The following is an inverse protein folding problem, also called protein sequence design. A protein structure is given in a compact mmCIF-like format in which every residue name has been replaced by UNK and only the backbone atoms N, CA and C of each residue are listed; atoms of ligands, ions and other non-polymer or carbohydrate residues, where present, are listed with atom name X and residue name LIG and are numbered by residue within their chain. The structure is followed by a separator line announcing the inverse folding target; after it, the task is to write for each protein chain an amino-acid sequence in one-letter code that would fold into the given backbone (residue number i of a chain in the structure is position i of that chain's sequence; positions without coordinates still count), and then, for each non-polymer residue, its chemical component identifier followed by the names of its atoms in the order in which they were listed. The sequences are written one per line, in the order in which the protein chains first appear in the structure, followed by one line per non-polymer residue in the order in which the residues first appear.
data_IF_732400866254
#
_entry.id   IF_732400866254
#
_cell.length_a   1.000
_cell.length_b   1.000
_cell.length_c   1.000
_cell.angle_alpha   90.00
_cell.angle_beta   90.00
_cell.angle_gamma   90.00
#
_symmetry.space_group_name_H-M   'P 1'
#
loop_
_entity.id
_entity.type
_entity.pdbx_description
1 polymer ?
#
# COMPACT_ATOMS: atom_id res chain seq x y z
N UNK A 1 -12.56 6.23 -10.48
CA UNK A 1 -12.28 5.37 -11.49
C UNK A 1 -12.25 4.29 -10.60
N UNK A 2 -12.91 3.25 -11.30
CA UNK A 2 -12.90 1.84 -11.38
C UNK A 2 -11.07 1.24 -11.76
N UNK A 3 -10.62 0.12 -10.52
CA UNK A 3 -9.95 0.35 -10.81
C UNK A 3 -9.86 -1.59 -11.71
N UNK A 4 -8.93 -2.24 -12.66
CA UNK A 4 -8.79 -2.76 -13.40
C UNK A 4 -8.83 -4.27 -12.44
N UNK A 5 -9.71 -5.45 -13.01
CA UNK A 5 -9.64 -6.43 -11.89
C UNK A 5 -8.55 -7.69 -12.74
N UNK A 6 -7.73 -7.95 -11.83
CA UNK A 6 -6.86 -9.12 -12.26
C UNK A 6 -7.02 -10.26 -12.23
N UNK A 7 -6.87 -11.58 -12.93
CA UNK A 7 -7.04 -12.79 -12.46
C UNK A 7 -6.14 -13.06 -11.02
N UNK A 8 -7.00 -13.77 -10.00
CA UNK A 8 -6.12 -13.90 -8.89
C UNK A 8 -4.97 -14.85 -8.90
N UNK A 9 -4.81 -16.03 -9.92
CA UNK A 9 -3.85 -16.88 -10.48
C UNK A 9 -2.56 -16.57 -10.99
N UNK A 10 -2.87 -14.95 -11.28
CA UNK A 10 -1.55 -14.51 -12.39
C UNK A 10 -0.91 -14.21 -10.93
N UNK A 11 0.52 -14.70 -11.05
CA UNK A 11 1.71 -13.98 -9.62
C UNK A 11 1.68 -13.10 -9.58
N UNK A 12 1.51 -12.56 -7.75
CA UNK A 12 1.41 -11.25 -7.89
C UNK A 12 2.90 -10.24 -8.23
N UNK A 13 3.71 -10.45 -8.60
CA UNK A 13 4.64 -9.93 -9.04
C UNK A 13 4.62 -9.16 -10.54
N UNK A 14 3.59 -10.02 -11.32
CA UNK A 14 3.32 -9.64 -12.37
C UNK A 14 1.60 -8.94 -12.43
N UNK A 15 1.20 -9.03 -11.61
CA UNK A 15 -0.58 -8.06 -10.96
C UNK A 15 0.47 -6.88 -10.66
N UNK A 16 0.94 -6.75 -9.67
CA UNK A 16 1.88 -5.23 -9.54
C UNK A 16 2.01 -4.22 -10.39
N UNK A 17 3.08 -5.55 -11.26
CA UNK A 17 3.74 -4.94 -12.36
C UNK A 17 2.53 -4.37 -13.36
N UNK A 18 1.04 -4.68 -13.91
CA UNK A 18 -0.12 -4.64 -14.34
C UNK A 18 -0.78 -3.17 -13.88
N UNK A 19 -0.66 -3.23 -12.51
CA UNK A 19 -1.67 -2.16 -11.67
C UNK A 19 -0.96 -1.18 -11.60
N UNK A 20 0.16 -0.81 -11.46
CA UNK A 20 1.52 0.02 -11.95
C UNK A 20 1.26 0.95 -13.22
N UNK A 21 0.62 -0.02 -14.14
CA UNK A 21 0.72 0.84 -15.57
C UNK A 21 -0.46 0.21 -16.36
N UNK A 22 -1.52 0.79 -15.55
CA UNK A 22 -3.15 0.52 -15.94
C UNK A 22 -3.17 0.94 -17.75
N UNK A 23 -2.40 1.77 -18.21
CA UNK A 23 -2.50 2.22 -19.13
C UNK A 23 -2.10 0.88 -20.71
N UNK A 24 -1.39 0.78 -20.28
CA UNK A 24 -0.61 -0.82 -21.04
C UNK A 24 -1.79 -1.87 -21.22
N UNK A 25 -2.82 -1.85 -20.16
CA UNK A 25 -3.57 -2.53 -20.46
C UNK A 25 -4.65 -2.93 -21.39
N UNK A 26 -4.34 -3.82 -22.98
CA UNK A 26 -5.02 -3.56 -23.87
C UNK A 26 -6.73 -3.77 -23.63
N UNK A 27 -7.11 -2.90 -24.54
CA UNK A 27 -8.92 -3.13 -24.29
C UNK A 27 -9.32 -4.50 -25.34
N UNK A 28 -10.27 -5.23 -24.27
CA UNK A 28 -10.49 -6.96 -25.15
C UNK A 28 -11.03 -6.54 -26.51
N UNK A 29 -11.52 -5.82 -26.89
CA UNK A 29 -12.04 -5.88 -28.66
C UNK A 29 -10.31 -5.48 -29.28
N UNK A 30 -9.91 -5.02 -29.25
CA UNK A 30 -8.80 -4.33 -30.30
C UNK A 30 -7.86 -5.66 -30.20
N UNK A 31 -7.24 -6.00 -31.33
CA UNK A 31 -6.31 -7.47 -31.56
C UNK A 31 -4.79 -6.77 -30.91
N UNK A 32 -4.58 -7.20 -29.95
CA UNK A 32 -2.67 -7.05 -29.17
C UNK A 32 -2.05 -7.24 -30.29
N UNK A 33 -2.14 -6.39 -31.38
CA UNK A 33 -0.84 -7.08 -32.19
C UNK A 33 0.40 -6.40 -31.68
N UNK A 34 1.31 -7.23 -31.75
CA UNK A 34 3.04 -6.76 -31.50
C UNK A 34 3.09 -5.34 -32.64
N UNK A 35 2.99 -3.89 -31.72
CA UNK A 35 3.73 -3.02 -32.93
C UNK A 35 4.73 -3.72 -33.75
N UNK A 36 4.92 -3.17 -35.07
CA UNK A 36 5.49 -3.83 -36.20
C UNK A 36 7.20 -2.96 -35.60
N UNK A 37 6.97 -1.37 -35.31
CA UNK A 37 7.66 -0.85 -34.61
C UNK A 37 7.92 -0.56 -33.37
N UNK A 38 8.85 -0.66 -32.56
CA UNK A 38 8.74 -0.64 -30.53
C UNK A 38 8.25 0.62 -30.62
N UNK A 39 7.86 0.86 -29.19
CA UNK A 39 7.72 1.75 -28.22
C UNK A 39 7.04 3.22 -28.49
N UNK A 40 5.87 3.61 -28.89
CA UNK A 40 5.18 4.70 -29.18
C UNK A 40 5.60 5.85 -28.41
N UNK A 41 5.66 5.93 -27.26
CA UNK A 41 6.30 6.73 -26.48
C UNK A 41 7.23 7.92 -27.28
N UNK A 42 6.84 8.68 -27.53
CA UNK A 42 7.91 10.05 -27.62
C UNK A 42 9.17 10.31 -27.34
N UNK A 43 8.94 9.60 -25.89
CA UNK A 43 10.10 9.68 -25.00
C UNK A 43 11.62 8.86 -25.82
N UNK A 44 11.06 7.67 -25.83
CA UNK A 44 11.32 6.27 -26.41
C UNK A 44 12.39 6.80 -27.67
N UNK A 45 11.07 7.46 -28.60
CA UNK A 45 11.60 8.05 -29.57
C UNK A 45 13.29 8.95 -29.79
N UNK A 46 12.76 10.00 -28.60
CA UNK A 46 13.73 10.74 -28.08
C UNK A 46 15.41 10.12 -27.68
N UNK A 47 15.14 9.17 -27.08
CA UNK A 47 16.32 8.50 -26.14
C UNK A 47 16.90 7.39 -27.69
N UNK A 48 16.04 6.97 -28.62
CA UNK A 48 16.75 5.93 -29.39
C UNK A 48 17.52 7.08 -30.57
N UNK A 49 16.94 8.20 -30.87
CA UNK A 49 17.13 9.30 -31.57
C UNK A 49 19.10 9.73 -31.28
N UNK A 50 18.88 9.80 -29.46
CA UNK A 50 19.67 10.66 -28.77
C UNK A 50 21.19 9.49 -29.07
N UNK A 51 20.43 7.92 -28.65
CA UNK A 51 21.23 6.92 -28.75
C UNK A 51 21.95 6.49 -29.96
N UNK A 52 21.24 6.59 -31.10
CA UNK A 52 21.64 6.90 -32.71
C UNK A 52 23.12 6.58 -33.02
N UNK A 53 23.77 7.81 -32.94
CA UNK A 53 25.16 8.13 -33.18
C UNK A 53 25.89 7.79 -32.02
N UNK A 54 25.49 7.28 -31.26
CA UNK A 54 26.37 6.73 -30.06
C UNK A 54 27.06 5.00 -30.69
N UNK A 55 25.76 4.62 -30.99
CA UNK A 55 25.56 3.29 -31.58
C UNK A 55 26.21 3.15 -32.81
N UNK A 56 26.12 4.30 -33.32
CA UNK A 56 26.72 3.95 -35.08
C UNK A 56 28.26 4.74 -35.26
N UNK A 57 28.52 5.33 -33.79
CA UNK A 57 30.20 5.24 -34.28
C UNK A 57 30.97 4.89 -33.21
N UNK A 58 30.54 4.45 -32.19
CA UNK A 58 31.10 4.27 -31.08
C UNK A 58 30.26 2.61 -30.42
N UNK A 59 30.29 1.52 -31.34
CA UNK A 59 29.67 0.45 -30.86
C UNK A 59 30.29 -0.13 -30.14
N UNK A 60 31.42 -0.23 -29.97
CA UNK A 60 32.31 -0.57 -28.58
C UNK A 60 32.58 -0.07 -27.73
N UNK A 61 32.13 1.44 -27.43
CA UNK A 61 31.85 1.70 -26.21
C UNK A 61 30.63 1.51 -26.09
N UNK A 62 29.29 1.59 -26.38
CA UNK A 62 28.08 1.32 -26.12
C UNK A 62 28.35 -0.43 -25.60
N UNK A 63 28.64 -1.49 -26.86
CA UNK A 63 29.00 -2.70 -26.05
C UNK A 63 29.63 -2.88 -24.68
N UNK A 64 30.37 -2.31 -23.90
CA UNK A 64 30.60 -2.35 -22.59
C UNK A 64 29.76 -2.49 -21.45
N UNK A 65 28.35 -1.99 -21.81
CA UNK A 65 27.18 -1.68 -20.84
C UNK A 65 26.67 -3.00 -20.68
N UNK A 66 26.07 -3.68 -21.66
CA UNK A 66 25.21 -4.78 -22.27
C UNK A 66 25.63 -5.94 -21.86
N UNK A 67 27.01 -6.23 -21.83
CA UNK A 67 27.06 -7.38 -20.92
C UNK A 67 28.66 -8.07 -21.98
N UNK A 68 28.85 -9.67 -21.96
CA UNK A 68 30.26 -10.00 -22.33
C UNK A 68 30.15 -10.18 -23.89
N UNK A 69 29.17 -10.88 -24.49
CA UNK A 69 28.72 -11.33 -25.76
C UNK A 69 28.22 -9.51 -26.41
N UNK A 70 27.74 -8.73 -26.12
CA UNK A 70 27.09 -7.74 -26.89
C UNK A 70 28.75 -6.74 -26.98
N UNK A 71 29.61 -7.12 -26.22
CA UNK A 71 30.95 -5.99 -25.74
C UNK A 71 31.67 -7.13 -27.21
N UNK A 72 31.70 -8.42 -27.64
CA UNK A 72 32.59 -8.69 -28.19
C UNK A 72 32.34 -7.70 -29.96
N UNK A 73 31.13 -8.36 -29.52
CA UNK A 73 30.26 -7.98 -31.19
C UNK A 73 30.42 -6.74 -31.31
N UNK A 74 30.44 -5.52 -30.62
CA UNK A 74 30.23 -4.03 -30.50
C UNK A 74 31.81 -3.80 -30.90
N UNK A 75 32.69 -4.47 -30.04
CA UNK A 75 34.37 -4.63 -30.63
C UNK A 75 34.63 -5.05 -31.89
N UNK A 76 33.96 -6.16 -32.54
CA UNK A 76 34.23 -6.36 -34.07
C UNK A 76 33.63 -5.17 -35.15
N UNK A 77 32.37 -4.65 -34.52
CA UNK A 77 31.89 -3.76 -35.54
C UNK A 77 32.54 -2.36 -35.21
N UNK A 78 32.92 -2.07 -34.08
CA UNK A 78 33.81 -0.90 -34.01
C UNK A 78 35.16 -1.46 -34.75
N UNK A 79 36.08 -2.55 -34.85
CA UNK A 79 37.29 -2.35 -36.03
C UNK A 79 36.42 -2.49 -37.46
N UNK A 80 35.42 -2.55 -38.09
CA UNK A 80 35.06 -2.68 -38.86
C UNK A 80 34.57 -0.95 -39.64
N UNK A 81 34.20 -0.07 -38.41
CA UNK A 81 34.20 1.16 -38.59
C UNK A 81 35.28 1.87 -38.78
N UNK A 82 36.56 1.61 -37.36
CA UNK A 82 38.12 2.25 -38.14
C UNK A 82 38.68 2.10 -39.08
N UNK A 83 38.83 0.25 -39.58
CA UNK A 83 39.03 0.30 -40.67
C UNK A 83 38.44 1.31 -41.94
N UNK A 84 37.53 0.89 -42.17
CA UNK A 84 36.20 2.21 -43.43
C UNK A 84 36.91 3.70 -43.16
N UNK A 85 37.10 4.14 -42.04
CA UNK A 85 37.31 5.33 -41.93
C UNK A 85 39.18 5.71 -42.44
N UNK A 86 39.57 4.54 -41.88
CA UNK A 86 41.13 4.76 -42.59
C UNK A 86 41.55 4.67 -43.80
N UNK A 87 40.48 3.46 -44.20
CA UNK A 87 40.24 3.20 -45.97
C UNK A 87 39.64 4.87 -46.40
N UNK A 88 39.02 5.30 -46.03
CA UNK A 88 38.21 6.33 -46.55
C UNK A 88 39.35 7.68 -46.86
N UNK A 89 40.07 7.80 -45.89
CA UNK A 89 41.41 9.11 -45.23
C UNK A 89 42.23 8.68 -46.48
N UNK A 90 42.57 7.35 -46.66
CA UNK A 90 43.64 6.70 -47.71
C UNK A 90 43.21 7.13 -49.11
N UNK A 91 42.12 6.29 -49.24
CA UNK A 91 41.39 6.44 -50.70
C UNK A 91 41.19 7.59 -51.26
N UNK A 92 41.38 9.10 -50.88
CA UNK A 92 41.31 10.17 -51.37
C UNK A 92 40.14 11.22 -51.38
N UNK A 93 38.88 10.36 -50.96
CA UNK A 93 37.65 11.06 -50.86
C UNK A 93 37.75 12.07 -49.63
N UNK A 94 38.45 11.57 -48.48
CA UNK A 94 38.52 12.29 -47.44
C UNK A 94 37.59 11.70 -46.21
N UNK A 95 37.84 12.56 -45.42
CA UNK A 95 37.10 12.23 -44.01
C UNK A 95 35.57 12.28 -44.58
N UNK A 96 35.07 12.93 -45.40
CA UNK A 96 33.36 13.30 -46.13
C UNK A 96 32.98 12.14 -46.23
N UNK A 97 33.82 10.85 -47.21
CA UNK A 97 33.19 9.76 -47.79
C UNK A 97 32.39 8.86 -46.70
N UNK A 98 33.50 9.21 -45.52
CA UNK A 98 33.32 7.99 -43.95
C UNK A 98 31.67 8.76 -43.49
N UNK A 99 31.56 10.31 -43.04
CA UNK A 99 30.78 10.69 -42.77
C UNK A 99 29.31 10.50 -43.15
N UNK A 100 29.25 10.28 -44.46
CA UNK A 100 28.19 10.41 -45.56
C UNK A 100 27.68 8.74 -45.37
N UNK A 101 28.46 7.30 -45.40
CA UNK A 101 28.74 6.41 -44.65
C UNK A 101 27.88 6.40 -43.53
N UNK A 102 28.56 6.91 -42.59
CA UNK A 102 27.82 7.12 -41.14
C UNK A 102 26.31 7.65 -41.06
N UNK A 103 26.06 8.94 -41.84
CA UNK A 103 25.15 9.30 -42.22
C UNK A 103 23.82 8.25 -42.41
N UNK A 104 23.86 7.67 -43.46
CA UNK A 104 23.51 6.34 -43.93
C UNK A 104 23.26 4.95 -43.10
N UNK A 105 24.19 4.62 -42.18
CA UNK A 105 24.24 4.00 -41.36
C UNK A 105 23.36 4.75 -40.00
N UNK A 106 23.45 5.47 -39.51
CA UNK A 106 22.47 6.72 -38.46
C UNK A 106 21.06 6.10 -38.58
N UNK A 107 19.90 6.13 -39.34
CA UNK A 107 18.59 5.70 -39.72
C UNK A 107 18.24 4.06 -39.77
N UNK A 108 19.13 3.51 -40.21
CA UNK A 108 19.22 1.44 -39.86
C UNK A 108 19.73 1.52 -38.58
N UNK A 109 20.68 2.29 -37.50
CA UNK A 109 21.09 2.08 -36.28
C UNK A 109 19.67 2.70 -35.68
N UNK A 110 19.31 3.60 -36.05
CA UNK A 110 18.02 4.25 -35.10
C UNK A 110 16.45 3.34 -35.41
N UNK A 111 16.37 2.48 -36.49
CA UNK A 111 15.26 1.80 -36.85
C UNK A 111 15.30 0.47 -35.47
N UNK A 112 16.79 0.25 -35.77
CA UNK A 112 17.00 -1.59 -34.76
C UNK A 112 16.71 -0.75 -33.75
N UNK A 113 17.44 0.33 -32.96
CA UNK A 113 17.07 0.21 -31.59
C UNK A 113 15.54 0.77 -31.70
N UNK A 114 14.79 1.56 -32.44
CA UNK A 114 13.16 1.43 -32.19
C UNK A 114 12.60 -0.06 -32.40
N UNK A 115 12.99 -1.04 -33.22
CA UNK A 115 13.10 -1.97 -33.06
C UNK A 115 13.04 -2.80 -31.67
N UNK A 116 14.18 -2.28 -31.01
CA UNK A 116 14.48 -3.19 -29.93
C UNK A 116 14.01 -2.25 -28.86
N UNK A 117 14.07 -1.04 -29.06
CA UNK A 117 13.16 -0.57 -27.81
C UNK A 117 11.64 -0.88 -27.87
N UNK A 118 11.70 -2.45 -27.74
CA UNK A 118 10.08 -3.21 -27.77
C UNK A 118 9.49 -2.95 -26.32
N UNK A 119 8.23 -2.66 -26.81
CA UNK A 119 6.73 -2.90 -25.51
C UNK A 119 7.35 -3.23 -24.49
N UNK A 120 7.28 -1.55 -23.62
CA UNK A 120 7.45 -2.02 -21.93
C UNK A 120 6.87 -3.38 -21.43
N UNK A 121 7.49 -3.28 -20.46
CA UNK A 121 7.32 -4.90 -19.58
C UNK A 121 5.69 -5.34 -19.12
N UNK A 122 5.15 -4.03 -18.55
CA UNK A 122 3.67 -4.13 -18.40
C UNK A 122 3.09 -4.28 -19.55
N UNK A 123 2.84 -3.55 -20.78
CA UNK A 123 2.61 -3.77 -22.37
C UNK A 123 2.71 -5.20 -22.99
N UNK A 124 3.94 -5.67 -22.63
CA UNK A 124 4.21 -7.14 -22.88
C UNK A 124 3.39 -8.28 -22.29
N UNK A 125 3.47 -7.71 -21.16
CA UNK A 125 2.52 -8.59 -20.27
C UNK A 125 1.01 -8.91 -20.38
N UNK A 126 0.61 -7.53 -20.53
CA UNK A 126 -1.02 -7.24 -20.73
C UNK A 126 -1.03 -7.88 -21.92
N UNK A 127 -0.14 -8.15 -22.98
CA UNK A 127 -0.50 -8.69 -24.43
C UNK A 127 -0.69 -10.61 -23.83
N UNK A 128 0.79 -11.17 -23.28
CA UNK A 128 0.16 -12.12 -22.98
C UNK A 128 -0.54 -12.65 -22.27
N UNK A 129 -0.96 -12.36 -21.05
CA UNK A 129 -2.42 -12.35 -19.92
C UNK A 129 -3.41 -11.72 -20.43
N UNK A 130 -3.98 -11.64 -22.07
CA UNK A 130 -4.89 -10.69 -22.65
C UNK A 130 -6.04 -12.18 -22.23
N UNK A 131 -7.69 -11.62 -21.59
CA UNK A 131 -8.31 -12.59 -21.32
C UNK A 131 -8.59 -12.66 -19.69
N UNK A 132 -7.35 -12.23 -18.74
CA UNK A 132 -6.42 -12.73 -17.41
C UNK A 132 -7.27 -11.59 -16.53
N UNK A 133 -7.76 -10.30 -17.46
CA UNK A 133 -8.06 -9.14 -16.82
C UNK A 133 -9.12 -8.42 -17.31
N UNK A 134 -9.79 -8.00 -16.45
CA UNK A 134 -10.93 -6.80 -17.25
C UNK A 134 -10.84 -5.23 -17.03
N UNK A 135 -11.16 -5.01 -17.88
CA UNK A 135 -10.94 -3.20 -17.95
C UNK A 135 -12.57 -2.78 -17.74
N UNK A 136 -13.12 -2.20 -16.60
CA UNK A 136 -14.44 -1.37 -16.09
C UNK A 136 -14.60 -0.47 -17.56
N UNK A 137 -13.72 -0.21 -17.97
CA UNK A 137 -13.38 1.07 -19.38
C UNK A 137 -14.11 -0.35 -20.86
N UNK A 138 -14.11 -1.54 -21.00
CA UNK A 138 -14.41 -2.68 -22.06
C UNK A 138 -16.01 -2.87 -21.46
N UNK A 139 -16.90 -2.59 -20.63
CA UNK A 139 -18.47 -2.95 -20.09
C UNK A 139 -19.16 -2.06 -20.37
N UNK A 140 -20.37 -2.19 -20.49
CA UNK A 140 -21.25 -1.06 -20.05
C UNK A 140 -21.35 -0.22 -18.83
N UNK A 141 -21.91 0.54 -18.79
CA UNK A 141 -22.03 1.01 -17.07
C UNK A 141 -23.07 0.68 -16.36
N UNK A 142 -23.26 -0.18 -16.42
CA UNK A 142 -24.44 -0.61 -15.80
C UNK A 142 -23.33 -2.09 -15.74
N UNK A 143 -23.17 -2.64 -16.09
CA UNK A 143 -21.65 -4.05 -15.70
C UNK A 143 -20.69 -3.37 -15.18
N UNK A 144 -20.23 -2.44 -15.32
CA UNK A 144 -19.30 -1.30 -14.60
C UNK A 144 -19.67 -0.93 -13.38
N UNK A 145 -20.98 -0.31 -13.00
CA UNK A 145 -21.72 0.04 -12.17
C UNK A 145 -21.42 -1.31 -10.91
N UNK A 146 -22.16 -2.37 -11.14
CA UNK A 146 -21.79 -3.56 -10.55
C UNK A 146 -20.24 -4.43 -10.02
N UNK A 147 -19.77 -4.28 -10.94
CA UNK A 147 -18.27 -4.32 -10.94
C UNK A 147 -17.67 -3.97 -9.66
N UNK A 148 -18.06 -2.15 -10.10
CA UNK A 148 -17.04 -1.32 -8.79
C UNK A 148 -18.18 -1.63 -7.75
N UNK A 149 -19.40 -1.40 -7.64
CA UNK A 149 -19.85 -2.29 -6.23
C UNK A 149 -18.97 -3.34 -5.32
N UNK A 150 -19.13 -4.67 -6.33
CA UNK A 150 -17.85 -5.47 -5.82
C UNK A 150 -16.80 -5.59 -5.28
N UNK A 151 -15.93 -4.72 -6.03
CA UNK A 151 -14.98 -3.92 -5.37
C UNK A 151 -14.72 -3.23 -4.21
N UNK A 152 -15.77 -2.37 -4.25
CA UNK A 152 -15.92 -1.56 -2.92
C UNK A 152 -16.55 -2.19 -1.88
N UNK A 153 -17.30 -3.05 -1.79
CA UNK A 153 -17.55 -4.26 -0.99
C UNK A 153 -16.63 -5.31 -0.43
N UNK A 154 -15.43 -5.55 -1.22
CA UNK A 154 -14.14 -6.41 -0.77
C UNK A 154 -13.42 -5.53 -0.19
N UNK A 155 -12.58 -4.63 -0.64
CA UNK A 155 -12.03 -3.59 -0.11
C UNK A 155 -12.21 -3.05 1.14
N UNK A 156 -13.45 -2.89 1.40
CA UNK A 156 -14.26 -2.34 2.77
C UNK A 156 -14.34 -3.51 3.87
N UNK A 157 -14.49 -5.03 3.26
CA UNK A 157 -14.10 -5.97 4.26
C UNK A 157 -12.44 -6.26 4.63
N UNK A 158 -11.73 -5.82 3.43
CA UNK A 158 -9.96 -6.33 3.57
C UNK A 158 -9.49 -5.36 4.58
N UNK A 159 -9.66 -3.95 4.43
CA UNK A 159 -9.08 -2.87 4.58
C UNK A 159 -9.91 -2.86 6.34
N UNK A 160 -11.18 -3.43 6.90
CA UNK A 160 -11.66 -3.60 8.45
C UNK A 160 -10.63 -3.92 9.31
N UNK A 161 -10.74 -3.08 10.47
CA UNK A 161 -9.67 -3.34 11.61
C UNK A 161 -10.02 -4.56 12.17
N UNK A 162 -11.03 -4.94 12.01
CA UNK A 162 -11.03 -6.73 12.71
C UNK A 162 -10.59 -8.07 11.51
N UNK A 163 -10.57 -7.72 10.90
CA UNK A 163 -9.45 -8.39 9.42
C UNK A 163 -8.54 -8.10 9.58
N UNK A 164 -7.94 -7.02 10.12
CA UNK A 164 -6.33 -6.56 10.03
C UNK A 164 -5.66 -6.82 11.29
N UNK A 165 -6.62 -7.27 12.50
CA UNK A 165 -6.23 -7.68 13.95
C UNK A 165 -6.37 -9.05 13.77
N UNK A 166 -7.18 -9.71 12.94
CA UNK A 166 -7.38 -11.49 12.79
C UNK A 166 -7.92 -12.00 13.47
N UNK A 167 -9.37 -11.20 13.60
CA UNK A 167 -10.46 -11.85 14.77
C UNK A 167 -11.44 -11.94 13.44
N UNK A 168 -10.73 -11.89 11.79
CA UNK A 168 -11.39 -12.75 11.01
C UNK A 168 -10.31 -13.42 10.29
N UNK A 169 -10.97 -14.32 9.57
CA UNK A 169 -9.84 -15.22 8.77
C UNK A 169 -9.20 -14.77 7.44
N UNK A 170 -8.54 -14.00 8.39
CA UNK A 170 -7.68 -12.43 7.23
C UNK A 170 -6.85 -13.04 6.03
N UNK A 171 -6.08 -14.41 5.66
CA UNK A 171 -5.72 -15.12 4.83
C UNK A 171 -7.30 -15.79 4.01
N UNK A 172 -7.68 -16.62 4.49
CA UNK A 172 -8.80 -17.16 3.67
C UNK A 172 -9.96 -15.51 3.00
N UNK A 173 -9.72 -14.56 3.52
CA UNK A 173 -10.53 -13.27 3.03
C UNK A 173 -9.86 -12.73 1.91
N UNK A 174 -8.20 -12.66 2.43
CA UNK A 174 -7.42 -11.94 1.18
C UNK A 174 -7.33 -12.96 -0.25
N UNK A 175 -7.35 -14.07 -0.07
CA UNK A 175 -7.42 -15.40 -1.18
C UNK A 175 -9.27 -14.86 -1.82
N UNK A 176 -10.00 -15.27 -1.20
CA UNK A 176 -11.37 -15.45 -1.20
C UNK A 176 -11.86 -14.25 -2.01
N UNK A 177 -11.99 -12.90 -1.38
CA UNK A 177 -12.57 -11.84 -1.90
C UNK A 177 -12.14 -11.49 -3.59
N UNK A 178 -10.44 -11.70 -3.96
CA UNK A 178 -10.29 -11.30 -5.15
C UNK A 178 -10.64 -12.27 -5.98
N UNK A 179 -10.64 -13.41 -5.66
CA UNK A 179 -11.57 -14.40 -6.89
C UNK A 179 -12.60 -14.16 -6.48
N UNK A 180 -13.71 -13.99 -5.66
CA UNK A 180 -15.22 -13.64 -5.74
C UNK A 180 -14.80 -12.18 -6.67
N UNK A 181 -14.30 -11.13 -6.42
CA UNK A 181 -14.14 -9.99 -7.93
C UNK A 181 -13.89 -10.78 -9.00
N UNK A 182 -13.17 -11.40 -9.13
CA UNK A 182 -12.84 -11.70 -10.47
C UNK A 182 -13.48 -12.89 -11.51
N UNK A 183 -14.44 -13.46 -10.34
CA UNK A 183 -15.48 -14.42 -11.05
C UNK A 183 -16.80 -13.26 -11.47
N UNK A 184 -16.93 -12.54 -10.84
CA UNK A 184 -18.31 -11.13 -10.51
C UNK A 184 -17.83 -11.03 -12.09
N UNK A 185 -16.13 -10.33 -11.93
CA UNK A 185 -15.50 -9.47 -13.75
C UNK A 185 -16.20 -10.41 -14.84
N UNK A 186 -15.25 -11.61 -14.90
CA UNK A 186 -15.47 -12.72 -15.30
C UNK A 186 -17.12 -12.65 -16.20
N UNK A 187 -17.99 -13.08 -15.40
CA UNK A 187 -19.58 -13.00 -15.43
C UNK A 187 -19.86 -12.66 -16.56
N UNK A 188 -19.90 -10.46 -15.59
CA UNK A 188 -20.06 -9.56 -16.59
C UNK A 188 -19.54 -9.41 -17.68
N UNK A 189 -18.84 -9.37 -17.90
CA UNK A 189 -17.86 -9.48 -19.39
C UNK A 189 -18.18 -10.52 -20.38
N UNK A 190 -19.01 -11.51 -19.65
CA UNK A 190 -19.34 -12.69 -20.50
C UNK A 190 -20.94 -12.16 -21.30
N UNK A 191 -21.31 -11.66 -20.33
CA UNK A 191 -22.52 -11.52 -20.57
C UNK A 191 -22.73 -9.93 -22.05
N UNK A 192 -22.01 -9.46 -21.43
CA UNK A 192 -21.53 -8.11 -22.14
C UNK A 192 -21.17 -8.26 -23.48
N UNK A 193 -20.47 -9.48 -23.71
CA UNK A 193 -20.23 -9.67 -25.09
C UNK A 193 -20.97 -10.58 -25.52
N UNK A 194 -21.83 -11.02 -25.14
CA UNK A 194 -23.03 -12.13 -25.71
C UNK A 194 -24.32 -10.91 -26.18
N UNK A 195 -24.22 -10.22 -25.17
CA UNK A 195 -25.74 -9.26 -25.30
C UNK A 195 -25.27 -8.35 -26.80
N UNK A 196 -23.93 -8.48 -26.67
CA UNK A 196 -23.39 -7.51 -27.82
C UNK A 196 -23.37 -8.00 -29.07
N UNK A 197 -23.10 -9.41 -29.41
CA UNK A 197 -23.36 -10.39 -29.79
C UNK A 197 -24.83 -10.43 -30.36
N UNK A 198 -25.82 -10.30 -29.78
CA UNK A 198 -27.32 -10.85 -29.53
C UNK A 198 -27.85 -9.85 -30.39
N UNK A 199 -27.50 -8.63 -30.14
CA UNK A 199 -27.90 -7.26 -30.88
C UNK A 199 -26.96 -7.23 -32.43
N UNK A 200 -26.46 -7.42 -32.69
CA UNK A 200 -25.81 -7.46 -33.78
C UNK A 200 -26.49 -8.81 -34.98
N UNK A 201 -27.06 -9.87 -34.14
CA UNK A 201 -27.63 -10.80 -34.93
C UNK A 201 -29.50 -10.24 -35.31
N UNK A 202 -29.91 -9.82 -34.37
CA UNK A 202 -31.36 -8.83 -34.04
C UNK A 202 -31.19 -8.23 -35.36
N UNK A 203 -30.43 -7.55 -35.49
CA UNK A 203 -30.34 -6.06 -36.75
C UNK A 203 -30.65 -6.76 -37.88
N UNK A 204 -30.18 -8.30 -38.12
CA UNK A 204 -29.97 -8.96 -39.52
C UNK A 204 -31.16 -9.52 -40.01
N UNK A 205 -31.88 -11.00 -38.59
CA UNK A 205 -32.38 -11.58 -39.61
C UNK A 205 -33.88 -11.93 -38.79
N UNK A 206 -34.48 -12.35 -39.48
CA UNK A 206 -36.10 -13.22 -39.57
C UNK A 206 -36.91 -13.31 -38.27
N UNK A 207 -38.30 -12.69 -38.15
CA UNK A 207 -38.83 -13.46 -37.29
C UNK A 207 -39.66 -14.65 -37.02
N UNK A 208 -38.54 -15.93 -37.94
CA UNK A 208 -38.39 -17.44 -37.52
C UNK A 208 -37.64 -17.59 -36.50
N UNK A 209 -36.20 -16.88 -36.17
CA UNK A 209 -35.50 -17.52 -34.93
C UNK A 209 -36.06 -16.25 -33.62
N UNK A 210 -36.68 -15.04 -33.86
CA UNK A 210 -37.17 -14.39 -32.66
C UNK A 210 -37.31 -15.05 -31.68
N UNK A 211 -38.61 -16.52 -31.24
CA UNK A 211 -38.58 -17.33 -29.75
C UNK A 211 -36.90 -17.76 -29.37
N UNK A 212 -36.35 -18.03 -30.56
CA UNK A 212 -34.66 -18.30 -29.73
C UNK A 212 -33.85 -17.45 -29.27
N UNK A 213 -34.04 -16.35 -30.03
CA UNK A 213 -33.21 -14.88 -29.37
C UNK A 213 -33.91 -14.44 -28.03
N UNK A 214 -35.19 -14.87 -28.15
CA UNK A 214 -36.13 -14.02 -26.88
C UNK A 214 -35.45 -15.15 -25.37
N UNK A 215 -35.54 -16.90 -25.71
CA UNK A 215 -35.00 -17.82 -24.89
C UNK A 215 -32.99 -17.31 -24.31
N UNK A 216 -32.41 -16.75 -25.30
CA UNK A 216 -31.37 -16.35 -24.93
C UNK A 216 -31.15 -14.80 -24.30
N UNK A 217 -32.11 -13.81 -24.39
CA UNK A 217 -32.36 -12.51 -23.76
C UNK A 217 -32.75 -13.09 -22.56
N UNK A 218 -33.55 -13.95 -22.03
CA UNK A 218 -34.19 -14.91 -21.00
C UNK A 218 -32.83 -15.05 -20.32
N UNK A 219 -32.05 -15.80 -20.75
CA UNK A 219 -31.02 -16.58 -20.25
C UNK A 219 -29.60 -15.60 -19.41
N UNK A 220 -29.49 -14.31 -20.52
CA UNK A 220 -28.65 -13.35 -20.24
C UNK A 220 -29.26 -12.25 -18.85
N UNK A 221 -30.64 -12.54 -18.47
CA UNK A 221 -31.25 -11.69 -17.71
C UNK A 221 -30.88 -12.34 -16.47
N UNK A 222 -31.50 -14.03 -16.47
CA UNK A 222 -30.88 -14.65 -15.41
C UNK A 222 -29.49 -14.24 -14.70
N UNK A 223 -28.48 -14.62 -15.78
CA UNK A 223 -27.00 -14.66 -15.41
C UNK A 223 -26.89 -13.12 -14.75
N UNK A 224 -27.46 -12.04 -15.40
CA UNK A 224 -27.29 -10.50 -14.89
C UNK A 224 -28.14 -10.63 -13.41
N UNK A 225 -28.73 -11.17 -13.27
CA UNK A 225 -29.69 -11.59 -11.95
C UNK A 225 -28.51 -12.06 -10.83
N UNK A 226 -28.38 -13.18 -11.50
CA UNK A 226 -28.05 -13.97 -10.31
C UNK A 226 -26.17 -13.10 -9.96
N UNK A 227 -25.37 -12.33 -10.84
CA UNK A 227 -24.16 -11.97 -10.34
C UNK A 227 -24.62 -10.81 -9.33
N UNK A 228 -25.66 -9.96 -9.76
CA UNK A 228 -26.45 -9.02 -8.64
C UNK A 228 -26.39 -9.09 -7.59
N UNK A 229 -27.28 -10.60 -7.44
CA UNK A 229 -27.20 -11.28 -5.85
C UNK A 229 -26.21 -11.85 -5.59
N UNK A 230 -25.07 -11.74 -6.30
CA UNK A 230 -23.08 -12.20 -5.80
C UNK A 230 -22.90 -10.69 -4.85
N UNK A 231 -23.32 -10.25 -5.60
CA UNK A 231 -22.95 -8.28 -5.21
C UNK A 231 -23.65 -8.19 -4.19
N UNK A 232 -25.29 -8.06 -3.89
CA UNK A 232 -25.36 -8.12 -3.17
C UNK A 232 -24.65 -8.62 -1.51
N UNK A 233 -24.93 -10.32 -2.11
CA UNK A 233 -23.96 -10.49 -0.50
C UNK A 233 -22.76 -10.19 -0.31
N UNK A 234 -22.14 -10.00 -1.44
CA UNK A 234 -20.85 -9.38 -0.80
C UNK A 234 -21.17 -8.12 -0.04
N UNK A 235 -21.86 -7.21 -0.46
CA UNK A 235 -21.97 -5.59 0.37
C UNK A 235 -22.83 -6.09 1.39
N UNK A 236 -23.73 -6.95 1.87
CA UNK A 236 -24.21 -7.39 3.23
C UNK A 236 -22.99 -8.40 4.06
N UNK A 237 -21.81 -8.70 3.71
CA UNK A 237 -20.90 -9.44 3.97
C UNK A 237 -20.08 -7.93 4.98
N UNK A 238 -19.83 -7.10 3.61
CA UNK A 238 -18.99 -6.14 4.00
C UNK A 238 -19.72 -4.99 5.04
N UNK A 239 -20.97 -5.03 5.16
CA UNK A 239 -21.77 -4.25 6.11
C UNK A 239 -22.12 -5.13 7.66
N UNK A 240 -22.11 -6.10 7.70
CA UNK A 240 -21.64 -7.18 9.15
C UNK A 240 -20.45 -6.80 9.57
N UNK A 241 -18.83 -7.17 8.78
CA UNK A 241 -17.84 -6.19 8.82
C UNK A 241 -17.39 -5.20 9.45
N UNK A 242 -18.60 -4.49 8.69
CA UNK A 242 -18.68 -2.68 9.38
C UNK A 242 -19.30 -2.56 10.75
N UNK A 243 -20.09 -3.59 10.99
CA UNK A 243 -20.87 -3.57 12.60
C UNK A 243 -20.04 -4.13 13.51
N UNK A 244 -19.19 -5.22 13.10
CA UNK A 244 -18.20 -5.70 13.80
C UNK A 244 -16.73 -4.89 14.10
N UNK A 245 -16.74 -3.98 13.36
CA UNK A 245 -15.68 -2.95 13.54
C UNK A 245 -15.98 -1.86 14.69
N UNK A 246 -17.25 -1.47 14.20
CA UNK A 246 -18.08 -0.83 15.59
C UNK A 246 -18.16 -1.25 16.97
N UNK A 247 -18.16 -2.67 17.17
CA UNK A 247 -18.55 -3.77 18.34
C UNK A 247 -16.92 -3.50 18.89
N UNK A 248 -16.01 -3.99 17.97
CA UNK A 248 -14.46 -3.87 18.42
C UNK A 248 -14.16 -2.06 18.95
N UNK A 249 -14.65 -1.25 18.65
CA UNK A 249 -14.07 -0.27 18.93
C UNK A 249 -15.18 0.30 20.24
N UNK A 250 -16.78 0.11 20.11
CA UNK A 250 -16.66 0.16 21.69
C UNK A 250 -16.14 -1.26 22.66
N UNK A 251 -15.85 -2.09 22.62
CA UNK A 251 -15.33 -2.53 23.54
C UNK A 251 -13.91 -2.48 23.33
N UNK A 252 -12.95 -1.88 23.38
CA UNK A 252 -11.93 -1.34 23.21
C UNK A 252 -12.00 -0.05 24.15
N UNK A 253 -13.01 0.88 23.64
CA UNK A 253 -13.14 2.03 24.64
C UNK A 253 -13.72 1.73 26.08
N UNK A 254 -14.53 1.04 26.20
CA UNK A 254 -14.85 0.40 27.59
C UNK A 254 -13.96 -0.55 28.41
N UNK A 255 -12.92 -1.17 27.37
CA UNK A 255 -11.61 -1.42 28.38
C UNK A 255 -10.96 -0.50 28.71
N UNK A 256 -10.74 0.13 27.81
CA UNK A 256 -9.81 2.26 28.21
C UNK A 256 -10.76 2.72 29.53
N UNK A 257 -11.46 2.52 29.87
CA UNK A 257 -12.44 2.98 30.91
C UNK A 257 -12.20 2.35 31.84
N UNK A 258 -12.46 0.87 31.87
CA UNK A 258 -12.28 -0.01 33.11
C UNK A 258 -10.89 -0.03 33.79
N UNK A 259 -9.96 0.44 32.70
CA UNK A 259 -8.17 0.69 33.21
C UNK A 259 -8.26 1.83 34.01
N UNK A 260 -8.59 2.66 33.59
CA UNK A 260 -8.75 4.00 34.06
C UNK A 260 -9.31 4.10 35.08
N UNK A 261 -10.68 3.72 35.43
CA UNK A 261 -11.35 3.20 36.74
C UNK A 261 -10.56 2.73 38.11
N UNK A 262 -9.87 1.63 37.73
CA UNK A 262 -8.68 1.09 38.52
C UNK A 262 -7.86 1.87 38.84
N UNK A 263 -7.25 2.64 37.83
CA UNK A 263 -6.58 3.69 38.65
C UNK A 263 -6.70 4.67 39.41
N UNK A 264 -8.34 5.10 39.03
CA UNK A 264 -9.17 5.86 39.60
C UNK A 264 -9.07 5.63 41.30
N UNK A 265 -9.69 3.99 41.60
CA UNK A 265 -9.57 3.23 42.72
C UNK A 265 -8.55 3.59 43.57
N UNK A 266 -7.30 3.46 42.70
CA UNK A 266 -6.08 3.27 43.54
C UNK A 266 -5.73 4.17 44.01
N UNK A 267 -5.91 5.48 43.64
CA UNK A 267 -5.49 7.04 44.02
C UNK A 267 -6.18 7.08 45.12
N UNK A 268 -7.36 6.72 45.09
CA UNK A 268 -8.33 6.97 46.37
C UNK A 268 -8.09 6.20 47.65
N UNK A 269 -7.56 5.27 47.08
CA UNK A 269 -7.17 4.50 48.42
C UNK A 269 -5.60 4.58 48.76
N UNK A 270 -4.86 5.73 48.01
CA UNK A 270 -3.89 6.50 48.47
C UNK A 270 -4.40 7.54 49.18
N UNK A 271 -4.55 8.23 48.80
CA UNK A 271 -5.82 9.11 48.92
C UNK A 271 -6.18 9.16 50.67
N UNK A 272 -6.98 7.86 50.78
CA UNK A 272 -7.33 7.75 51.99
C UNK A 272 -6.26 7.55 53.57
N UNK A 273 -5.11 6.38 52.86
CA UNK A 273 -3.96 6.14 53.55
C UNK A 273 -3.46 7.56 54.05
N UNK A 274 -3.18 8.15 53.01
CA UNK A 274 -2.50 9.40 53.10
C UNK A 274 -3.23 10.50 54.42
N UNK A 275 -4.59 10.55 54.51
CA UNK A 275 -5.34 11.48 55.14
C UNK A 275 -5.35 10.21 56.62
N UNK A 276 -5.27 9.41 56.79
CA UNK A 276 -4.86 8.18 57.76
C UNK A 276 -3.36 7.99 58.27
N UNK A 277 -2.72 8.37 58.18
CA UNK A 277 -1.55 8.77 57.99
C UNK A 277 -0.97 10.56 58.59
N UNK A 278 -1.46 11.33 58.35
CA UNK A 278 -1.51 12.82 58.51
C UNK A 278 -2.09 12.71 59.92
N UNK A 279 -3.76 11.91 60.04
CA UNK A 279 -3.96 12.02 62.17
C UNK A 279 -3.34 11.31 62.52
N UNK A 280 -2.54 10.33 62.64
CA UNK A 280 -1.30 9.29 62.73
C UNK A 280 -0.43 10.40 63.37
N UNK A 281 0.31 11.17 62.62
CA UNK A 281 1.08 12.08 62.86
C UNK A 281 0.77 13.25 63.25
N UNK A 282 -0.47 14.08 63.83
CA UNK A 282 -1.14 15.16 64.42
C UNK A 282 -1.22 13.96 66.06
N UNK A 283 -1.29 12.99 66.06
CA UNK A 283 -1.34 12.49 67.47
C UNK A 283 -0.27 12.49 68.25
N UNK A 284 0.68 11.60 67.27
CA UNK A 284 2.38 11.62 67.75
C UNK A 284 3.04 13.04 67.52
N UNK A 285 2.09 13.75 67.22
CA UNK A 285 3.01 15.34 67.51
C UNK A 285 2.52 16.02 68.76
N UNK A 286 1.35 15.44 69.66
CA UNK A 286 0.15 16.09 70.37
C UNK A 286 1.37 15.30 71.48
N UNK A 287 1.61 14.02 71.17
CA UNK A 287 2.05 13.28 72.06
C UNK A 287 3.41 13.85 72.56
N UNK A 288 4.23 14.22 71.62
CA UNK A 288 5.34 14.85 72.01
C UNK A 288 5.34 15.84 72.76
N UNK A 289 4.46 16.83 72.24
CA UNK A 289 4.09 18.15 72.92
C UNK A 289 4.00 17.57 74.40
N UNK A 290 3.00 17.20 74.73
CA UNK A 290 3.13 16.37 76.16
C UNK A 290 4.10 16.14 77.09
N UNK A 291 5.16 15.16 75.78
CA UNK A 291 6.40 14.46 76.49
C UNK A 291 7.35 16.06 76.80
N UNK A 292 7.51 17.08 75.58
CA UNK A 292 8.26 18.49 76.02
C UNK A 292 7.75 19.27 77.15
N UNK A 293 6.62 19.59 77.66
CA UNK A 293 5.46 19.84 78.37
C UNK A 293 6.17 19.55 79.61
N UNK A 294 5.87 17.90 80.06
CA UNK A 294 6.52 17.60 81.09
C UNK A 294 7.88 17.57 81.67
N UNK A 295 8.56 17.43 80.17
CA UNK A 295 10.02 18.03 80.88
C UNK A 295 10.64 18.69 81.36
N UNK A 296 9.92 20.24 80.35
CA UNK A 296 9.83 21.61 80.85
C UNK A 296 9.61 21.80 81.82
N UNK A 297 8.53 21.24 82.87
CA UNK A 297 7.89 21.07 84.30
C UNK A 297 9.12 20.61 84.92
N UNK A 298 9.55 19.38 84.73
CA UNK A 298 10.42 18.89 85.49
C UNK A 298 12.12 19.86 85.45
N UNK A 299 12.58 19.98 84.35
CA UNK A 299 13.56 20.82 84.70
C UNK A 299 13.17 22.26 85.57
N UNK A 300 12.49 22.70 85.16
CA UNK A 300 11.85 23.97 86.12
C UNK A 300 11.52 23.62 87.42
N UNK A 301 10.67 22.37 88.22
CA UNK A 301 10.59 21.92 89.17
C UNK A 301 12.39 21.57 89.83
N UNK A 302 13.04 21.12 89.24
CA UNK A 302 14.53 20.66 89.61
C UNK A 302 15.32 22.06 89.99
N UNK A 303 15.24 23.30 88.81
CA UNK A 303 15.94 24.82 88.79
C UNK A 303 15.35 25.39 89.98
N UNK A 304 14.32 25.13 90.66
CA UNK A 304 13.60 25.54 91.64
C UNK A 304 14.08 25.09 93.07
N UNK A 305 14.32 23.88 93.11
CA UNK A 305 14.67 22.90 94.17
C UNK A 305 16.25 23.25 93.97
N UNK A 306 17.12 23.70 93.30
CA UNK A 306 18.80 23.86 93.08
C UNK A 306 19.11 25.47 93.95
N UNK A 307 18.04 26.30 93.14
CA UNK A 307 17.70 27.19 94.11
C UNK A 307 17.71 27.63 95.42
N UNK A 308 16.91 26.81 96.00
CA UNK A 308 16.34 26.43 97.59
C UNK A 308 17.52 25.99 97.98
N UNK A 309 18.30 25.21 97.51
CA UNK A 309 19.79 25.12 98.10
C UNK A 309 20.53 25.84 98.38
N UNK A 310 20.81 26.51 97.61
CA UNK A 310 21.69 27.67 96.80
C UNK A 310 21.67 28.58 97.89
N UNK A 311 20.91 29.05 98.97
CA UNK A 311 20.71 29.96 99.64
C UNK A 311 21.98 30.00 101.19
N UNK A 312 22.73 28.53 100.78
CA UNK A 312 23.72 28.88 102.07
C UNK A 312 25.16 29.14 101.37
N UNK A 313 25.40 30.25 100.94
CA UNK A 313 26.51 30.92 100.09
C UNK A 313 26.63 31.99 100.86
N UNK A 314 27.17 32.45 101.90
CA UNK A 314 27.39 33.73 102.58
C UNK A 314 25.95 34.38 103.97
N UNK A 315 26.17 34.67 105.18
CA UNK A 315 27.42 34.89 105.75
C UNK A 315 27.74 34.25 107.09
N UNK A 316 29.10 33.59 107.54
CA UNK A 316 29.31 33.70 108.97
C UNK A 316 30.47 34.39 109.21
N UNK A 317 30.86 35.17 109.22
CA UNK A 317 31.79 36.42 109.94
C UNK A 317 31.29 37.22 110.83
N UNK A 318 30.65 36.62 112.11
CA UNK A 318 30.21 36.94 113.06
C UNK A 318 31.16 36.45 114.23
N UNK A 319 32.18 36.96 115.30
CA UNK A 319 32.62 37.24 116.66
C UNK A 319 34.11 37.14 116.86
N UNK A 320 34.68 37.50 116.78
CA UNK A 320 35.50 37.61 117.93
C UNK A 320 35.85 39.10 117.96
N UNK A 321 35.58 39.42 119.63
CA UNK A 321 36.05 40.50 120.29
C UNK A 321 36.16 41.81 119.92
#
# INVERSE_FOLDING_TARGET
MSEPVIDPDVPERERKLLLGDPEALGSRGVPARRPWFGGRTWQDAGVCLLHAPMWTLLPGLMGWFYGGRVRLAGLAVQAGVVALAVAAAAAGPGLGAFFVAAGWAMPVTFGVLLWRCGEGPAARLARKLRGRYVRPDDLTETAAGLLRRAQTAAAAVLESEVNRTGLLDDVRNAVTLPAQVWEVASVLVRVDTLRREHEAVTDREHRRIAEMLDAQADALDLATESVTRRVCALEDYAAMVRGADDALRQWETVQRLTARSDEYRDLLARTVRDELAIAQITELTEEARRVEEALRASVKRARKAGLALSPNLAPNLAEAS
#
